data_IF_519750298154
#
_entry.id   IF_519750298154
#
_cell.length_a   1.000
_cell.length_b   1.000
_cell.length_c   1.000
_cell.angle_alpha   90.00
_cell.angle_beta   90.00
_cell.angle_gamma   90.00
#
_symmetry.space_group_name_H-M   'P 1'
#
loop_
_entity.id
_entity.type
_entity.pdbx_description
1 polymer ?
#
# COMPACT_ATOMS: atom_id res chain seq x y z
N UNK A 1 -59.69 33.93 17.95
CA UNK A 1 -59.87 33.86 16.38
C UNK A 1 -59.84 35.44 15.93
N UNK A 2 -60.99 36.13 16.07
CA UNK A 2 -60.46 37.38 15.20
C UNK A 2 -59.19 38.16 16.02
N UNK A 3 -59.16 38.33 17.50
CA UNK A 3 -57.86 39.04 17.56
C UNK A 3 -56.70 38.64 17.23
N UNK A 4 -56.45 37.30 16.59
CA UNK A 4 -55.23 36.75 15.96
C UNK A 4 -55.12 37.00 14.47
N UNK A 5 -56.17 37.19 14.02
CA UNK A 5 -56.68 37.31 12.50
C UNK A 5 -55.62 39.28 12.72
N UNK A 6 -56.78 40.09 13.33
CA UNK A 6 -56.35 41.75 13.88
C UNK A 6 -54.82 41.34 14.30
N UNK A 7 -54.04 41.02 15.21
CA UNK A 7 -52.73 40.97 15.06
C UNK A 7 -51.99 40.27 13.76
N UNK A 8 -52.16 39.56 12.94
CA UNK A 8 -51.84 39.23 11.52
C UNK A 8 -51.99 40.12 10.75
N UNK A 9 -53.13 41.02 10.65
CA UNK A 9 -53.03 41.95 9.61
C UNK A 9 -52.09 43.02 9.77
N UNK A 10 -52.36 43.78 11.31
CA UNK A 10 -51.43 44.77 12.02
C UNK A 10 -49.97 44.46 11.52
N UNK A 11 -49.15 43.24 11.86
CA UNK A 11 -48.04 42.98 11.42
C UNK A 11 -47.98 42.89 9.89
N UNK A 12 -48.48 42.55 8.80
CA UNK A 12 -48.53 42.45 7.55
C UNK A 12 -48.32 44.09 7.14
N UNK A 13 -49.07 44.56 7.56
CA UNK A 13 -49.26 46.07 7.23
C UNK A 13 -47.80 46.70 7.58
N UNK A 14 -47.59 46.31 8.76
CA UNK A 14 -46.20 47.50 9.04
C UNK A 14 -45.16 46.49 8.34
N UNK A 15 -45.64 45.32 7.68
CA UNK A 15 -44.25 44.81 7.31
C UNK A 15 -44.22 45.05 5.70
N UNK A 16 -45.18 45.68 4.97
CA UNK A 16 -45.47 45.91 3.52
C UNK A 16 -44.65 47.31 3.88
N UNK A 17 -45.07 47.92 5.15
CA UNK A 17 -44.53 49.43 5.12
C UNK A 17 -42.87 49.56 5.10
N UNK A 18 -42.30 49.30 5.86
CA UNK A 18 -41.03 48.49 6.41
C UNK A 18 -40.47 48.01 4.86
N UNK A 19 -40.60 47.60 4.08
CA UNK A 19 -40.31 46.65 3.11
C UNK A 19 -40.54 48.13 2.05
N UNK A 20 -39.58 48.72 1.90
CA UNK A 20 -39.41 49.91 0.35
C UNK A 20 -38.92 49.26 -1.09
N UNK A 21 -37.89 47.86 -0.60
CA UNK A 21 -37.35 47.43 -1.94
C UNK A 21 -37.58 45.67 -1.75
N UNK A 22 -38.20 44.73 -2.20
CA UNK A 22 -38.13 43.54 -2.25
C UNK A 22 -36.94 43.36 -2.84
N UNK A 23 -36.24 43.64 -3.61
CA UNK A 23 -35.33 43.19 -4.73
C UNK A 23 -34.04 43.04 -3.53
N UNK A 24 -33.95 44.48 -2.66
CA UNK A 24 -33.07 44.13 -1.72
C UNK A 24 -33.46 43.14 -0.26
N UNK A 25 -34.35 42.96 -0.12
CA UNK A 25 -34.69 41.48 0.86
C UNK A 25 -34.36 40.49 0.24
N UNK A 26 -34.79 39.82 -1.39
CA UNK A 26 -34.19 39.12 -1.88
C UNK A 26 -32.93 38.56 -1.89
N UNK A 27 -32.08 40.21 -2.24
CA UNK A 27 -30.82 39.88 -2.37
C UNK A 27 -30.02 39.30 -0.90
N UNK A 28 -30.70 40.08 0.25
CA UNK A 28 -30.44 39.83 1.61
C UNK A 28 -30.84 38.29 2.13
N UNK A 29 -31.95 37.91 1.68
CA UNK A 29 -32.22 36.33 1.88
C UNK A 29 -31.08 35.30 1.15
N UNK A 30 -31.20 35.57 -0.28
CA UNK A 30 -30.37 34.87 -1.24
C UNK A 30 -28.82 34.72 -0.46
N UNK A 31 -28.42 35.85 0.09
CA UNK A 31 -26.95 35.73 0.90
C UNK A 31 -27.08 35.16 2.01
N UNK A 32 -28.28 35.15 2.94
CA UNK A 32 -28.84 34.22 3.85
C UNK A 32 -28.78 32.87 3.17
N UNK A 33 -29.30 31.95 2.57
CA UNK A 33 -29.58 31.18 2.23
C UNK A 33 -28.57 30.00 1.45
N UNK A 34 -27.33 31.45 1.05
CA UNK A 34 -25.75 30.80 0.46
C UNK A 34 -25.53 30.54 1.13
N UNK A 35 -25.34 31.36 2.39
CA UNK A 35 -24.31 30.51 3.86
C UNK A 35 -25.02 29.50 4.06
N UNK A 36 -25.99 29.82 4.05
CA UNK A 36 -27.01 28.38 5.01
C UNK A 36 -26.53 27.01 4.16
N UNK A 37 -26.53 27.32 2.94
CA UNK A 37 -26.50 25.94 2.12
C UNK A 37 -25.11 25.82 2.09
N UNK A 38 -24.20 26.13 2.36
CA UNK A 38 -22.27 25.98 2.43
C UNK A 38 -22.28 25.39 3.50
N UNK A 39 -23.02 25.96 4.67
CA UNK A 39 -22.86 25.53 6.13
C UNK A 39 -23.27 23.95 6.04
N UNK A 40 -24.07 23.49 5.40
CA UNK A 40 -24.75 22.26 5.59
C UNK A 40 -24.56 21.06 4.26
N UNK A 41 -23.74 21.89 3.43
CA UNK A 41 -23.20 21.14 2.41
C UNK A 41 -22.87 19.37 2.89
N UNK A 42 -21.05 19.83 3.89
CA UNK A 42 -20.95 18.62 4.05
C UNK A 42 -21.29 17.59 4.67
N UNK A 43 -22.75 18.15 5.82
CA UNK A 43 -23.70 17.18 6.40
C UNK A 43 -24.43 16.15 5.50
N UNK A 44 -24.86 17.24 4.17
CA UNK A 44 -25.87 16.71 3.39
C UNK A 44 -24.83 15.62 2.15
N UNK A 45 -24.10 15.80 1.98
CA UNK A 45 -22.82 15.17 1.22
C UNK A 45 -22.89 13.78 2.06
N UNK A 46 -22.34 13.59 3.15
CA UNK A 46 -22.47 12.40 3.87
C UNK A 46 -23.61 11.94 4.27
N UNK A 47 -24.95 12.48 4.32
CA UNK A 47 -26.06 12.05 4.47
C UNK A 47 -26.14 10.90 3.38
N UNK A 48 -25.92 11.40 1.96
CA UNK A 48 -26.27 10.78 0.40
C UNK A 48 -25.32 10.05 0.39
N UNK A 49 -24.41 10.27 0.73
CA UNK A 49 -22.55 9.26 1.14
C UNK A 49 -23.45 8.10 1.71
N UNK A 50 -23.91 7.57 3.21
CA UNK A 50 -24.47 6.90 3.96
C UNK A 50 -25.44 6.13 3.04
N UNK A 51 -26.95 6.65 2.10
CA UNK A 51 -27.82 6.40 1.42
C UNK A 51 -27.23 5.54 0.85
N UNK A 52 -25.83 5.79 -0.30
CA UNK A 52 -25.44 5.04 -1.53
C UNK A 52 -24.62 4.24 -1.07
N UNK A 53 -24.10 4.05 0.22
CA UNK A 53 -23.49 2.47 0.39
C UNK A 53 -24.59 1.56 1.25
N UNK A 54 -25.59 2.21 2.02
CA UNK A 54 -26.64 1.44 2.21
C UNK A 54 -27.46 0.47 1.13
N UNK A 55 -27.62 1.00 -0.01
CA UNK A 55 -28.59 1.23 -0.98
C UNK A 55 -27.96 0.20 -2.02
N UNK A 56 -26.51 0.76 -2.25
CA UNK A 56 -25.76 0.17 -3.86
C UNK A 56 -25.32 -0.66 -3.21
N UNK A 57 -24.68 -1.38 -1.32
CA UNK A 57 -24.30 -2.19 -0.93
C UNK A 57 -22.39 -1.75 -1.67
N UNK A 58 -21.99 -0.90 -1.68
CA UNK A 58 -20.56 -0.78 -1.70
C UNK A 58 -19.61 -1.48 -1.50
N UNK A 59 -19.73 -1.12 0.06
CA UNK A 59 -19.12 -2.18 1.07
C UNK A 59 -19.92 -2.49 1.89
N UNK A 60 -19.44 -3.66 3.09
CA UNK A 60 -20.35 -4.04 4.12
C UNK A 60 -19.31 -4.22 5.12
N UNK A 61 -20.06 -4.10 6.30
CA UNK A 61 -19.63 -4.44 7.76
C UNK A 61 -18.69 -6.24 7.71
N UNK A 62 -17.39 -5.82 7.78
CA UNK A 62 -16.65 -7.09 7.36
C UNK A 62 -15.55 -7.24 6.20
N UNK A 63 -16.25 -5.92 5.33
CA UNK A 63 -15.27 -5.98 4.23
C UNK A 63 -14.02 -5.36 4.63
N UNK A 64 -12.80 -5.76 4.05
CA UNK A 64 -11.76 -4.98 3.82
C UNK A 64 -11.54 -3.66 2.67
N UNK A 65 -11.55 -2.46 2.59
CA UNK A 65 -11.68 -1.44 1.95
C UNK A 65 -10.47 -0.77 1.78
N UNK A 66 -10.35 0.08 1.01
CA UNK A 66 -9.31 0.91 0.89
C UNK A 66 -9.81 2.36 0.16
N UNK A 67 -10.52 3.86 0.80
CA UNK A 67 -10.62 4.98 0.09
C UNK A 67 -9.96 6.07 0.67
N UNK A 68 -9.58 6.95 -0.39
CA UNK A 68 -8.82 8.10 -0.19
C UNK A 68 -6.95 7.50 0.67
N UNK A 69 -6.88 6.82 0.51
CA UNK A 69 -5.56 5.70 0.92
C UNK A 69 -5.96 5.53 2.32
N UNK A 70 -6.50 5.13 2.81
CA UNK A 70 -6.81 4.78 4.39
C UNK A 70 -7.24 3.50 3.82
N UNK A 71 -6.89 2.19 4.48
CA UNK A 71 -7.35 0.52 4.02
C UNK A 71 -7.09 0.30 5.65
N UNK A 72 -8.31 -0.60 5.12
CA UNK A 72 -8.67 -1.39 6.35
C UNK A 72 -10.35 -2.07 6.69
N UNK A 73 -10.57 -3.17 7.80
CA UNK A 73 -11.69 -3.81 7.53
C UNK A 73 -13.17 -3.21 8.33
N UNK A 74 -13.81 -2.77 7.91
CA UNK A 74 -15.34 -2.29 7.96
C UNK A 74 -15.92 -3.07 9.37
N UNK A 75 -15.87 -2.03 10.29
CA UNK A 75 -16.45 -2.54 11.76
C UNK A 75 -18.15 -2.23 11.55
N UNK A 76 -18.52 -1.18 11.28
CA UNK A 76 -19.90 0.40 11.52
C UNK A 76 -20.08 0.87 10.35
N UNK A 77 -20.67 0.75 10.18
CA UNK A 77 -21.24 1.82 8.90
C UNK A 77 -22.65 2.85 9.77
N UNK A 78 -21.94 3.82 9.73
CA UNK A 78 -22.85 5.12 10.55
C UNK A 78 -23.83 5.58 9.49
N UNK A 79 -24.70 6.42 9.79
CA UNK A 79 -25.82 7.34 8.22
C UNK A 79 -24.38 8.61 8.22
N UNK A 80 -23.53 9.15 8.86
CA UNK A 80 -22.69 9.84 8.12
C UNK A 80 -21.02 9.70 8.20
N UNK A 81 -20.89 8.94 8.55
CA UNK A 81 -19.23 7.94 8.93
C UNK A 81 -18.88 6.40 8.95
N UNK A 82 -18.51 5.99 8.23
CA UNK A 82 -18.23 4.33 8.41
C UNK A 82 -16.27 4.38 9.23
N UNK A 83 -16.84 3.16 10.13
CA UNK A 83 -15.82 3.24 11.16
C UNK A 83 -14.60 1.64 10.56
N UNK A 84 -13.72 2.04 10.33
CA UNK A 84 -12.60 0.83 9.77
C UNK A 84 -11.45 0.61 11.41
N UNK A 85 -10.73 -0.29 11.05
CA UNK A 85 -9.77 -1.40 11.53
C UNK A 85 -8.83 -0.35 10.58
N UNK A 86 -8.29 0.40 10.69
CA UNK A 86 -7.16 0.90 10.28
C UNK A 86 -5.84 -0.01 9.96
N UNK A 87 -5.13 -0.09 8.75
CA UNK A 87 -4.34 -1.58 8.63
C UNK A 87 -3.68 -0.37 7.69
N UNK A 88 -2.00 -0.79 7.61
CA UNK A 88 -1.04 -0.38 6.72
C UNK A 88 -0.14 1.01 7.13
N UNK A 89 -0.78 1.91 7.83
CA UNK A 89 -0.14 3.17 7.98
C UNK A 89 1.33 3.30 8.89
N UNK A 90 1.23 2.58 9.96
CA UNK A 90 1.76 2.43 11.05
C UNK A 90 2.99 1.48 10.86
N UNK A 91 2.35 0.69 10.28
CA UNK A 91 3.41 -1.00 10.46
C UNK A 91 3.07 -1.10 8.56
N UNK A 92 4.42 -1.28 8.02
CA UNK A 92 4.44 -1.53 6.41
C UNK A 92 3.72 -2.96 6.25
N UNK A 93 3.14 -3.06 6.76
CA UNK A 93 2.53 -4.67 6.77
C UNK A 93 0.82 -4.21 6.57
N UNK A 94 0.16 -5.79 5.97
CA UNK A 94 -1.31 -5.85 6.21
C UNK A 94 -1.42 -6.43 7.14
N UNK A 95 -1.40 -5.69 8.15
CA UNK A 95 -2.01 -6.32 9.49
C UNK A 95 -2.48 -4.64 10.68
N UNK A 96 -3.49 -5.09 10.91
CA UNK A 96 -4.06 -4.13 11.84
C UNK A 96 -3.31 -3.11 12.72
N UNK A 97 -3.45 -1.67 13.24
CA UNK A 97 -2.52 -1.11 13.58
C UNK A 97 -3.40 -0.90 15.06
N UNK A 98 -4.43 -1.51 15.03
CA UNK A 98 -5.20 -1.58 16.13
C UNK A 98 -5.75 -0.37 16.54
N UNK A 99 -5.31 0.64 15.55
CA UNK A 99 -6.87 1.93 15.63
C UNK A 99 -7.56 1.59 14.50
N UNK A 100 -8.89 2.57 14.99
CA UNK A 100 -10.31 3.01 14.71
C UNK A 100 -9.90 4.14 14.31
N UNK A 101 -10.21 3.86 12.65
CA UNK A 101 -10.48 5.35 12.29
C UNK A 101 -11.98 5.36 11.72
N UNK A 102 -12.42 6.66 11.72
CA UNK A 102 -13.74 6.99 11.50
C UNK A 102 -14.03 7.83 10.23
N UNK A 103 -14.36 7.62 8.60
CA UNK A 103 -14.31 8.01 7.42
C UNK A 103 -15.47 8.40 7.46
N UNK A 104 -15.72 9.57 6.85
CA UNK A 104 -16.75 10.73 6.11
C UNK A 104 -17.35 9.70 5.23
N UNK A 105 -18.28 9.57 4.79
CA UNK A 105 -19.66 9.08 4.36
C UNK A 105 -19.49 9.25 2.69
N UNK A 106 -19.23 10.61 2.52
CA UNK A 106 -19.00 11.30 1.42
C UNK A 106 -17.70 11.02 0.92
N UNK A 107 -17.04 10.87 0.88
CA UNK A 107 -15.29 9.83 0.22
C UNK A 107 -15.85 9.09 -0.73
N UNK A 108 -17.17 8.43 -0.20
CA UNK A 108 -17.63 7.61 -1.17
C UNK A 108 -18.03 8.56 -2.61
N UNK A 109 -18.88 9.37 -2.68
CA UNK A 109 -18.79 9.97 -3.49
C UNK A 109 -17.71 10.55 -4.55
N UNK A 110 -16.76 11.01 -3.84
CA UNK A 110 -15.61 11.62 -4.35
C UNK A 110 -13.97 10.63 -4.50
N UNK A 111 -14.01 9.84 -4.21
CA UNK A 111 -13.00 8.81 -4.63
C UNK A 111 -13.25 7.39 -4.93
N UNK A 112 -12.17 6.77 -5.63
CA UNK A 112 -12.20 5.58 -5.64
C UNK A 112 -12.41 4.61 -4.78
N UNK A 113 -13.13 3.75 -4.36
CA UNK A 113 -13.31 2.49 -3.68
C UNK A 113 -13.07 1.39 -3.82
N UNK A 114 -11.87 0.64 -3.42
CA UNK A 114 -11.21 -0.21 -3.65
C UNK A 114 -11.93 -1.44 -2.62
N UNK A 115 -12.32 -2.56 -2.98
CA UNK A 115 -12.98 -3.42 -1.76
C UNK A 115 -12.67 -4.69 -2.46
N UNK A 116 -11.70 -5.30 -1.62
CA UNK A 116 -10.66 -6.58 -1.20
C UNK A 116 -11.66 -7.55 -1.15
N UNK A 117 -12.60 -8.18 -0.77
CA UNK A 117 -13.26 -8.79 0.10
C UNK A 117 -14.77 -9.09 -0.42
N UNK A 118 -14.88 -8.07 -1.47
CA UNK A 118 -17.07 -7.82 -1.29
C UNK A 118 -17.26 -9.36 -2.50
N UNK A 119 -16.77 -9.92 -3.47
CA UNK A 119 -17.17 -10.56 -4.42
C UNK A 119 -15.91 -11.90 -4.79
N UNK A 120 -14.89 -11.58 -4.50
CA UNK A 120 -13.90 -12.23 -4.00
C UNK A 120 -12.75 -12.08 -2.42
N UNK A 121 -12.54 -13.65 -2.35
CA UNK A 121 -12.10 -14.14 -0.82
C UNK A 121 -10.48 -13.96 -1.32
N UNK A 122 -10.36 -13.57 -2.31
CA UNK A 122 -8.52 -13.69 -3.02
C UNK A 122 -8.30 -12.39 -3.75
N UNK A 123 -6.88 -12.22 -3.76
CA UNK A 123 -6.22 -11.45 -4.40
C UNK A 123 -4.82 -12.01 -5.23
N UNK A 124 -3.85 -11.20 -6.15
CA UNK A 124 -3.31 -11.73 -6.78
C UNK A 124 -1.76 -10.73 -5.90
N UNK A 125 -0.95 -12.14 -5.51
CA UNK A 125 0.38 -11.48 -4.89
C UNK A 125 1.43 -12.33 -5.77
N UNK A 126 1.96 -11.05 -5.69
CA UNK A 126 3.64 -11.44 -5.98
C UNK A 126 5.07 -11.42 -5.20
N UNK A 127 5.69 -12.41 -5.40
CA UNK A 127 6.99 -12.66 -4.81
C UNK A 127 8.30 -12.49 -5.57
N UNK A 128 9.00 -10.94 -5.28
CA UNK A 128 10.20 -10.76 -7.09
C UNK A 128 11.27 -11.18 -5.72
N UNK A 129 12.13 -11.96 -6.43
CA UNK A 129 13.44 -13.03 -6.17
C UNK A 129 14.93 -12.09 -7.10
N UNK A 130 15.56 -11.66 -6.81
CA UNK A 130 16.53 -11.00 -7.86
C UNK A 130 17.76 -12.19 -7.48
N UNK A 131 18.19 -12.90 -8.62
CA UNK A 131 18.83 -14.32 -8.96
C UNK A 131 20.16 -13.88 -9.94
N UNK A 132 21.51 -13.94 -9.35
CA UNK A 132 22.58 -13.54 -10.28
C UNK A 132 22.39 -14.39 -11.33
N UNK A 133 23.09 -13.71 -12.46
CA UNK A 133 23.79 -14.40 -13.38
C UNK A 133 23.87 -15.60 -14.14
N UNK A 134 25.18 -15.61 -12.71
CA UNK A 134 26.23 -16.59 -12.69
C UNK A 134 25.02 -18.14 -12.09
N UNK A 135 23.81 -17.65 -11.81
CA UNK A 135 22.85 -19.20 -11.30
C UNK A 135 22.74 -19.89 -12.50
N UNK A 136 22.33 -21.16 -12.32
CA UNK A 136 21.09 -21.78 -12.97
C UNK A 136 19.64 -21.23 -13.14
N UNK A 137 18.92 -19.83 -13.50
CA UNK A 137 18.23 -19.52 -13.91
C UNK A 137 16.69 -20.45 -13.94
N UNK A 138 17.29 -21.89 -14.77
CA UNK A 138 16.05 -22.90 -15.37
C UNK A 138 15.58 -23.31 -13.47
N UNK A 139 16.94 -23.78 -13.29
CA UNK A 139 16.36 -25.14 -11.62
C UNK A 139 15.89 -23.73 -11.10
N UNK A 140 16.36 -22.49 -10.70
CA UNK A 140 15.55 -21.53 -9.89
C UNK A 140 13.89 -21.40 -10.12
N UNK A 141 13.67 -20.98 -11.82
CA UNK A 141 12.15 -20.86 -12.13
C UNK A 141 11.50 -22.66 -12.00
N UNK A 142 12.07 -23.77 -12.06
CA UNK A 142 11.32 -24.52 -11.92
C UNK A 142 10.94 -25.13 -10.15
N UNK A 143 12.26 -24.82 -9.41
CA UNK A 143 11.53 -24.86 -8.03
C UNK A 143 10.72 -23.74 -7.22
N UNK A 144 10.59 -22.60 -7.71
CA UNK A 144 10.06 -21.80 -7.00
C UNK A 144 8.42 -22.44 -7.87
N UNK A 145 8.25 -22.04 -8.58
CA UNK A 145 7.22 -22.43 -9.63
C UNK A 145 6.50 -24.21 -8.65
N UNK A 146 7.60 -25.29 -8.38
CA UNK A 146 6.37 -26.45 -7.76
C UNK A 146 6.34 -25.67 -6.28
N UNK A 147 7.51 -25.11 -5.46
CA UNK A 147 6.90 -24.79 -4.16
C UNK A 147 5.60 -23.80 -4.30
N UNK A 148 5.53 -23.21 -5.04
CA UNK A 148 3.97 -21.71 -5.67
C UNK A 148 3.02 -22.78 -5.86
N UNK A 149 2.88 -23.72 -6.45
CA UNK A 149 2.27 -24.60 -7.26
C UNK A 149 1.40 -25.54 -5.62
N UNK A 150 2.75 -26.11 -4.65
CA UNK A 150 2.52 -27.19 -3.73
C UNK A 150 1.53 -25.93 -2.96
N UNK A 151 2.03 -25.02 -2.32
CA UNK A 151 1.39 -24.17 -1.66
C UNK A 151 -0.24 -23.63 -1.66
N UNK A 152 -0.11 -23.53 -2.97
CA UNK A 152 -1.14 -22.05 -3.42
C UNK A 152 -2.42 -23.53 -4.06
N UNK A 153 -2.32 -24.76 -4.00
CA UNK A 153 -3.08 -25.26 -4.91
C UNK A 153 -4.48 -25.52 -3.95
N UNK A 154 -4.72 -25.76 -2.78
CA UNK A 154 -5.99 -25.49 -2.30
C UNK A 154 -7.07 -24.25 -2.63
N UNK A 155 -5.54 -22.68 -2.56
CA UNK A 155 -6.64 -21.51 -3.19
C UNK A 155 -7.13 -21.88 -3.93
N UNK A 156 -6.43 -22.12 -5.36
CA UNK A 156 -6.19 -22.44 -6.90
C UNK A 156 -7.64 -22.81 -6.81
N UNK A 157 -8.30 -23.95 -6.48
CA UNK A 157 -9.34 -24.65 -6.52
C UNK A 157 -10.80 -23.67 -6.25
N UNK A 158 -10.43 -23.04 -5.01
CA UNK A 158 -11.32 -22.15 -4.19
C UNK A 158 -11.46 -20.68 -5.62
N UNK A 159 -10.25 -20.22 -5.75
CA UNK A 159 -10.36 -19.61 -6.60
C UNK A 159 -11.23 -19.56 -7.75
N UNK A 160 -11.04 -20.39 -8.60
CA UNK A 160 -11.52 -20.69 -9.48
C UNK A 160 -13.37 -20.75 -9.32
N UNK A 161 -13.79 -21.97 -8.08
CA UNK A 161 -15.07 -22.18 -8.39
C UNK A 161 -15.46 -20.50 -7.79
N UNK A 162 -14.91 -19.49 -7.08
CA UNK A 162 -15.67 -17.64 -7.00
C UNK A 162 -15.35 -17.28 -8.80
N UNK A 163 -14.58 -17.49 -9.45
CA UNK A 163 -14.35 -17.27 -10.66
C UNK A 163 -15.68 -17.66 -11.47
N UNK A 164 -15.86 -18.64 -11.48
CA UNK A 164 -16.45 -19.19 -12.55
C UNK A 164 -18.17 -18.92 -11.87
N UNK A 165 -18.49 -18.98 -10.32
CA UNK A 165 -19.80 -18.22 -10.12
C UNK A 165 -19.87 -17.00 -10.88
N UNK A 166 -19.04 -15.98 -11.21
CA UNK A 166 -18.63 -14.78 -11.36
C UNK A 166 -18.48 -14.46 -12.88
N UNK A 167 -18.44 -14.72 -13.66
CA UNK A 167 -18.17 -14.82 -15.33
C UNK A 167 -19.66 -14.69 -15.62
N UNK A 168 -20.30 -15.35 -14.98
CA UNK A 168 -22.48 -14.76 -15.02
C UNK A 168 -22.46 -13.54 -14.60
N UNK A 169 -21.88 -13.12 -13.31
CA UNK A 169 -22.23 -11.97 -13.40
C UNK A 169 -21.46 -10.46 -13.78
N UNK A 170 -20.58 -10.61 -14.51
CA UNK A 170 -19.33 -9.54 -14.35
C UNK A 170 -18.70 -9.96 -16.05
N UNK A 171 -19.15 -10.93 -16.88
CA UNK A 171 -18.63 -11.12 -18.28
C UNK A 171 -17.11 -10.88 -17.87
N UNK A 172 -16.06 -11.48 -17.05
CA UNK A 172 -15.09 -11.03 -17.32
C UNK A 172 -14.45 -12.12 -18.08
N UNK A 173 -13.69 -11.95 -19.23
CA UNK A 173 -12.67 -12.93 -19.69
C UNK A 173 -11.94 -13.80 -18.61
N UNK A 174 -11.36 -15.15 -18.63
CA UNK A 174 -11.24 -15.85 -17.97
C UNK A 174 -9.67 -15.58 -17.45
N UNK A 175 -9.54 -15.18 -16.44
CA UNK A 175 -7.84 -14.84 -16.34
C UNK A 175 -7.97 -16.58 -15.67
N UNK A 176 -6.40 -16.41 -15.86
CA UNK A 176 -6.15 -18.08 -15.33
C UNK A 176 -5.39 -17.87 -13.84
N UNK A 177 -6.07 -17.99 -13.05
CA UNK A 177 -5.47 -18.61 -11.81
C UNK A 177 -4.09 -19.01 -11.47
N UNK A 178 -3.85 -19.87 -12.45
CA UNK A 178 -2.31 -20.79 -12.23
C UNK A 178 -1.37 -19.61 -12.16
N UNK A 179 -0.66 -20.63 -10.88
CA UNK A 179 0.88 -19.54 -10.74
C UNK A 179 1.58 -19.20 -11.89
N UNK A 180 2.43 -18.08 -11.84
CA UNK A 180 3.42 -17.97 -13.33
C UNK A 180 4.56 -17.15 -12.85
N UNK A 181 5.83 -17.69 -13.42
CA UNK A 181 6.84 -17.22 -13.31
C UNK A 181 7.38 -15.96 -14.26
N UNK A 182 7.30 -14.83 -13.82
CA UNK A 182 7.61 -14.25 -14.63
C UNK A 182 9.31 -13.56 -14.63
N UNK A 183 9.49 -12.92 -15.63
CA UNK A 183 10.88 -12.71 -15.53
C UNK A 183 11.32 -11.19 -16.72
N UNK A 184 11.96 -10.00 -15.32
CA UNK A 184 12.93 -8.88 -15.85
C UNK A 184 14.41 -9.06 -15.77
N UNK A 185 14.81 -9.06 -16.85
CA UNK A 185 16.58 -8.66 -17.15
C UNK A 185 16.63 -7.65 -16.48
N UNK A 186 17.82 -7.24 -15.40
CA UNK A 186 17.95 -6.19 -15.27
C UNK A 186 19.61 -5.55 -15.30
N UNK A 187 20.46 -4.99 -15.17
CA UNK A 187 21.74 -4.87 -15.33
C UNK A 187 22.74 -5.25 -14.65
N UNK A 188 22.25 -5.66 -13.29
CA UNK A 188 22.87 -6.51 -12.17
C UNK A 188 22.39 -8.07 -11.79
N UNK A 189 21.38 -8.25 -12.52
CA UNK A 189 20.23 -9.41 -11.87
C UNK A 189 19.22 -9.90 -12.66
N UNK A 190 18.91 -11.26 -12.88
CA UNK A 190 17.63 -11.59 -13.10
C UNK A 190 16.36 -11.28 -11.84
N UNK A 191 15.38 -10.75 -12.68
CA UNK A 191 14.14 -10.19 -11.29
C UNK A 191 13.36 -11.53 -11.96
N UNK A 192 13.17 -12.56 -10.89
CA UNK A 192 12.09 -13.45 -11.34
C UNK A 192 11.11 -13.62 -10.27
N UNK A 193 10.16 -13.35 -10.67
CA UNK A 193 8.56 -12.97 -10.16
C UNK A 193 7.80 -13.98 -9.76
N UNK A 194 7.19 -14.38 -9.29
CA UNK A 194 6.36 -15.49 -8.95
C UNK A 194 5.20 -15.02 -8.91
N UNK A 195 4.30 -15.02 -9.32
CA UNK A 195 2.66 -14.88 -9.52
C UNK A 195 1.80 -15.35 -8.79
N UNK A 196 1.13 -15.52 -7.98
CA UNK A 196 -0.28 -16.09 -7.57
C UNK A 196 -1.17 -15.77 -6.72
N UNK A 197 -2.03 -16.89 -6.96
CA UNK A 197 -3.60 -16.45 -5.86
C UNK A 197 -3.05 -16.59 -4.20
N UNK A 198 -3.74 -15.82 -3.23
CA UNK A 198 -3.71 -15.32 -2.19
C UNK A 198 -5.41 -14.99 -1.27
N UNK A 199 -5.19 -15.91 -0.46
CA UNK A 199 -6.25 -15.36 0.58
C UNK A 199 -5.79 -13.56 0.69
N UNK A 200 -6.95 -12.92 0.43
CA UNK A 200 -7.11 -11.14 0.78
C UNK A 200 -6.76 -11.34 2.23
N UNK A 201 -6.98 -11.70 3.32
CA UNK A 201 -6.97 -11.94 4.69
C UNK A 201 -5.47 -12.34 5.18
N UNK A 202 -5.08 -13.33 4.78
CA UNK A 202 -3.99 -14.07 4.90
C UNK A 202 -2.46 -14.03 3.84
N UNK A 203 -3.09 -12.84 2.87
CA UNK A 203 -1.63 -13.10 1.84
C UNK A 203 -0.15 -13.22 2.40
N UNK A 204 -0.13 -12.31 3.23
CA UNK A 204 1.20 -11.93 4.60
C UNK A 204 1.67 -13.11 4.89
N UNK A 205 0.84 -14.15 5.65
CA UNK A 205 0.97 -14.85 6.25
C UNK A 205 1.64 -16.97 5.09
N UNK A 206 0.83 -16.50 4.15
CA UNK A 206 1.13 -17.12 2.99
C UNK A 206 2.34 -16.68 2.03
N UNK A 207 2.18 -15.98 2.16
CA UNK A 207 3.69 -14.85 1.25
C UNK A 207 5.21 -15.11 2.41
N UNK A 208 5.02 -15.06 3.32
CA UNK A 208 5.88 -15.45 4.72
C UNK A 208 6.08 -17.20 4.46
N UNK A 209 5.25 -17.88 4.23
CA UNK A 209 5.16 -19.59 4.23
C UNK A 209 6.31 -19.74 2.94
N UNK A 210 5.78 -19.06 1.68
CA UNK A 210 6.04 -19.34 0.22
C UNK A 210 7.49 -19.02 0.78
N UNK A 211 7.36 -17.97 0.78
CA UNK A 211 9.15 -17.26 0.64
C UNK A 211 10.37 -18.13 2.15
N UNK A 212 9.59 -18.26 2.79
CA UNK A 212 10.59 -19.63 3.64
C UNK A 212 11.51 -20.56 3.21
N UNK A 213 10.07 -21.26 2.63
CA UNK A 213 10.67 -22.64 1.68
C UNK A 213 11.32 -21.99 0.36
N UNK A 214 10.85 -21.02 0.06
CA UNK A 214 12.31 -20.38 -1.50
C UNK A 214 13.29 -20.36 -0.93
N UNK A 215 13.82 -19.88 0.38
CA UNK A 215 15.05 -19.71 1.09
C UNK A 215 15.62 -20.94 1.43
N UNK A 216 14.52 -21.53 2.25
CA UNK A 216 15.42 -23.18 2.75
C UNK A 216 15.58 -24.11 1.03
N UNK A 217 15.23 -23.92 0.28
CA UNK A 217 15.27 -24.59 -0.86
C UNK A 217 16.68 -23.93 -1.71
N UNK A 218 16.44 -22.49 -1.70
CA UNK A 218 18.24 -22.53 -2.38
C UNK A 218 19.19 -22.66 -1.78
N UNK A 219 18.73 -22.65 -0.48
CA UNK A 219 20.08 -22.74 0.16
C UNK A 219 20.42 -23.96 0.81
N UNK A 220 19.79 -24.86 -0.03
CA UNK A 220 20.46 -26.77 -0.33
C UNK A 220 20.67 -26.72 -1.82
N UNK A 221 20.62 -25.84 -2.91
CA UNK A 221 20.91 -25.88 -4.01
C UNK A 221 21.99 -25.32 -3.85
N UNK A 222 23.44 -25.97 -4.82
CA UNK A 222 24.73 -25.22 -5.12
C UNK A 222 24.90 -24.35 -6.02
N UNK A 223 23.49 -24.45 -7.42
CA UNK A 223 23.44 -24.37 -8.30
C UNK A 223 23.08 -22.40 -8.39
N UNK A 224 22.03 -22.23 -7.37
CA UNK A 224 20.96 -21.23 -7.08
C UNK A 224 22.14 -19.90 -6.13
N UNK A 225 21.92 -18.40 -6.84
CA UNK A 225 22.21 -17.49 -6.05
C UNK A 225 21.24 -16.53 -6.03
N UNK A 226 21.16 -15.65 -4.93
CA UNK A 226 20.76 -14.73 -4.47
C UNK A 226 21.25 -13.15 -4.60
N UNK A 227 21.03 -12.53 -5.86
CA UNK A 227 21.73 -11.37 -6.01
C UNK A 227 22.02 -10.73 -4.92
N UNK A 228 23.30 -10.18 -4.80
CA UNK A 228 23.25 -8.89 -3.71
C UNK A 228 24.44 -7.52 -4.61
N UNK A 229 23.92 -6.56 -4.61
CA UNK A 229 24.95 -5.56 -5.40
C UNK A 229 26.02 -5.83 -4.85
N UNK A 230 26.84 -6.02 -6.70
CA UNK A 230 28.27 -6.27 -6.48
C UNK A 230 28.73 -4.87 -7.27
N UNK A 231 29.46 -4.42 -6.66
CA UNK A 231 30.39 -3.39 -7.08
C UNK A 231 31.30 -3.92 -8.53
N UNK A 232 31.53 -4.03 -9.67
CA UNK A 232 32.79 -4.45 -9.85
C UNK A 232 33.93 -3.10 -10.29
N UNK A 233 34.86 -3.23 -9.42
CA UNK A 233 35.85 -2.35 -9.39
C UNK A 233 36.80 -2.83 -10.71
N UNK A 234 36.56 -2.29 -11.73
CA UNK A 234 37.01 -2.58 -13.09
C UNK A 234 38.45 -2.05 -13.33
N UNK A 235 39.08 -1.56 -11.69
CA UNK A 235 40.47 -1.23 -12.58
C UNK A 235 40.93 -0.53 -10.69
N UNK A 236 42.00 -1.44 -10.05
CA UNK A 236 42.35 -0.83 -9.06
C UNK A 236 42.97 0.45 -9.50
N UNK A 237 43.35 1.55 -9.46
CA UNK A 237 43.99 2.76 -9.53
C UNK A 237 45.70 1.57 -9.38
N UNK A 238 46.21 2.05 -10.27
CA UNK A 238 47.68 2.02 -10.37
C UNK A 238 48.71 2.43 -9.14
N UNK A 239 48.75 2.73 -8.08
CA UNK A 239 49.32 3.13 -6.90
C UNK A 239 50.66 2.67 -7.15
N UNK A 240 51.18 3.63 -7.78
CA UNK A 240 52.81 3.45 -8.41
C UNK A 240 53.74 3.85 -6.63
N UNK A 241 53.22 3.17 -5.82
CA UNK A 241 54.41 2.69 -4.65
C UNK A 241 55.41 2.25 -5.41
N UNK A 242 56.48 2.63 -5.86
CA UNK A 242 57.78 1.95 -6.03
C UNK A 242 58.33 1.99 -4.54
N UNK A 243 58.24 0.45 -4.54
CA UNK A 243 59.17 -0.59 -3.39
C UNK A 243 60.71 0.07 -3.62
N UNK A 244 60.94 1.36 -2.98
CA UNK A 244 62.50 1.66 -2.78
C UNK A 244 62.84 0.52 -1.99
N UNK A 245 63.45 -0.16 -2.75
CA UNK A 245 64.56 -1.05 -1.91
C UNK A 245 65.44 -0.10 -0.71
N UNK A 246 65.31 -0.12 0.01
CA UNK A 246 66.20 0.22 0.83
C UNK A 246 67.44 -0.62 0.94
N UNK A 247 68.54 -0.58 0.60
CA UNK A 247 69.98 -1.39 0.29
C UNK A 247 71.08 -0.72 1.71
N UNK A 248 70.67 -2.09 2.23
CA UNK A 248 71.00 -2.18 3.67
C UNK A 248 73.11 -2.59 3.53
N UNK A 249 73.68 -2.12 2.55
CA UNK A 249 75.17 -2.44 2.16
C UNK A 249 75.93 -0.94 2.48
N UNK A 250 75.86 -0.11 3.43
CA UNK A 250 77.27 0.70 3.51
C UNK A 250 76.82 1.22 4.83
N UNK A 251 77.27 -0.07 5.88
CA UNK A 251 77.42 0.30 7.56
C UNK A 251 78.40 -0.65 8.16
N UNK A 252 79.65 -0.78 7.45
CA UNK A 252 80.97 -1.00 8.36
C UNK A 252 82.18 0.09 8.51
N UNK A 253 82.38 0.09 9.40
CA UNK A 253 83.78 0.94 9.83
C UNK A 253 83.95 2.43 9.77
N UNK A 254 83.95 3.20 11.11
CA UNK A 254 85.19 3.85 11.54
C UNK A 254 85.29 4.60 13.05
N UNK A 255 85.84 3.84 13.74
CA UNK A 255 86.64 4.33 15.37
C UNK A 255 85.71 5.44 15.84
N UNK A 256 85.69 4.66 16.96
CA UNK A 256 86.04 4.93 18.27
C UNK A 256 85.76 6.89 18.79
N UNK A 257 85.67 7.18 19.65
CA UNK A 257 86.22 8.28 20.56
C UNK A 257 85.79 7.59 22.25
N UNK A 258 86.29 7.72 22.83
CA UNK A 258 85.88 7.01 24.27
C UNK A 258 86.60 8.97 25.04
N UNK A 259 85.04 8.92 25.83
CA UNK A 259 86.05 9.72 27.08
C UNK A 259 84.56 9.99 27.96
N UNK A 260 84.53 10.13 29.74
CA UNK A 260 82.85 9.51 30.39
C UNK A 260 82.43 11.26 31.16
N UNK A 261 81.84 10.79 32.18
CA UNK A 261 81.52 11.76 33.65
C UNK A 261 79.90 12.09 33.31
N UNK A 262 79.36 12.14 33.91
CA UNK A 262 79.28 11.46 35.62
C UNK A 262 77.80 11.71 35.98
N UNK A 263 77.43 10.96 37.39
CA UNK A 263 76.09 11.14 37.87
C UNK A 263 75.45 13.02 38.03
N UNK A 264 74.11 12.68 37.82
CA UNK A 264 73.20 12.73 39.03
C UNK A 264 71.54 12.03 39.30
#
# INVERSE_FOLDING_TARGET
MLYSIYLLINFIIIWIIWVEDIRTLLLGFGLVAAAFTISIQDVAKNLVGGLVIMFNSIYKVGDRIEIAGKKGDVIDINLLHTTIMEMSEWVSSDQHTGRLSSLPNFLVLSNAVNNYTKDFSFVWDEITLPISYDSDWRAAESLIMDIVIQETHMMKEYAEEEISHMQRKYYILKSSTDPGIFFKLTDNWIELTARYVAPARQRRILRTKISRRILEEIQRSEGIRIASESIEIARFPDTGLQRSSIDHSSLDNSSFDHSPFEHK
#
